data_IF_329391026578
#
_entry.id   IF_329391026578
#
_cell.length_a   1.000
_cell.length_b   1.000
_cell.length_c   1.000
_cell.angle_alpha   90.00
_cell.angle_beta   90.00
_cell.angle_gamma   90.00
#
_symmetry.space_group_name_H-M   'P 1'
#
loop_
_entity.id
_entity.type
_entity.pdbx_description
1 polymer ?
#
# COMPACT_ATOMS: atom_id res chain seq x y z
N UNK A 1 -22.31 -16.71 -0.31
CA UNK A 1 -21.34 -15.99 -0.77
C UNK A 1 -20.19 -16.63 -0.43
N UNK A 2 -19.70 -17.43 -1.46
CA UNK A 2 -18.50 -18.50 -1.69
C UNK A 2 -17.67 -17.76 -1.90
N UNK A 3 -16.85 -17.04 -1.22
CA UNK A 3 -15.50 -16.12 -1.75
C UNK A 3 -14.20 -17.77 -2.19
N UNK A 4 -13.88 -17.64 -3.25
CA UNK A 4 -13.26 -18.57 -4.20
C UNK A 4 -12.26 -18.04 -3.56
N UNK A 5 -11.31 -19.56 -2.91
CA UNK A 5 -9.93 -18.73 -1.99
C UNK A 5 -9.13 -18.67 -3.27
N UNK A 6 -8.87 -18.54 -4.38
CA UNK A 6 -7.91 -18.50 -5.56
C UNK A 6 -8.09 -16.80 -5.38
N UNK A 7 -9.63 -16.32 -5.93
CA UNK A 7 -9.28 -15.25 -6.01
C UNK A 7 -8.85 -14.42 -5.10
N UNK A 8 -9.32 -14.54 -3.52
CA UNK A 8 -8.84 -13.82 -2.45
C UNK A 8 -7.43 -13.79 -2.69
N UNK A 9 -6.88 -14.89 -2.94
CA UNK A 9 -5.03 -15.39 -2.74
C UNK A 9 -4.60 -14.30 -3.81
N UNK A 10 -5.08 -13.99 -5.22
CA UNK A 10 -4.04 -13.61 -6.20
C UNK A 10 -4.76 -11.80 -5.58
N UNK A 11 -5.96 -12.03 -5.10
CA UNK A 11 -6.14 -9.88 -5.01
C UNK A 11 -5.32 -9.87 -3.68
N UNK A 12 -5.06 -11.00 -2.57
CA UNK A 12 -3.36 -10.43 -1.80
C UNK A 12 -2.63 -10.49 -2.60
N UNK A 13 -1.95 -11.58 -3.29
CA UNK A 13 -0.75 -11.38 -3.80
C UNK A 13 -0.07 -9.35 -4.94
N UNK A 14 -1.41 -9.47 -5.41
CA UNK A 14 -1.50 -8.21 -6.28
C UNK A 14 -1.19 -6.86 -4.99
N UNK A 15 -2.24 -7.11 -3.70
CA UNK A 15 -1.43 -5.81 -2.96
C UNK A 15 -0.30 -5.74 -2.53
N UNK A 16 0.34 -6.88 -2.44
CA UNK A 16 1.73 -7.12 -1.50
C UNK A 16 2.46 -6.30 -2.59
N UNK A 17 2.30 -6.76 -4.01
CA UNK A 17 3.14 -6.32 -4.63
C UNK A 17 3.14 -4.82 -5.16
N UNK A 18 2.01 -4.42 -4.95
CA UNK A 18 1.58 -2.86 -5.40
C UNK A 18 1.92 -2.34 -4.21
N UNK A 19 2.38 -2.54 -3.15
CA UNK A 19 2.24 -1.95 -1.75
C UNK A 19 3.79 -1.88 -1.69
N UNK A 20 4.59 -2.86 -2.39
CA UNK A 20 6.09 -2.93 -2.31
C UNK A 20 6.56 -1.68 -2.85
N UNK A 21 6.07 -2.08 -4.34
CA UNK A 21 6.23 -0.84 -5.82
C UNK A 21 5.51 0.57 -4.65
N UNK A 22 4.92 0.93 -4.43
CA UNK A 22 4.63 1.78 -3.50
C UNK A 22 5.20 2.55 -2.63
N UNK A 23 5.59 1.77 -2.33
CA UNK A 23 7.03 1.78 -0.22
C UNK A 23 8.49 1.86 -1.20
N UNK A 24 8.89 1.42 -2.24
CA UNK A 24 10.22 1.56 -3.05
C UNK A 24 9.60 2.83 -3.34
N UNK A 25 8.80 3.03 -4.33
CA UNK A 25 8.83 4.96 -4.83
C UNK A 25 8.55 5.93 -3.78
N UNK A 26 7.84 5.61 -2.56
CA UNK A 26 7.84 6.68 -1.51
C UNK A 26 9.55 6.72 -0.71
N UNK A 27 9.95 5.70 -0.61
CA UNK A 27 11.79 5.38 -0.09
C UNK A 27 12.30 6.07 -1.28
N UNK A 28 12.53 5.88 -2.36
CA UNK A 28 13.25 6.68 -2.88
C UNK A 28 12.85 7.75 -3.33
N UNK A 29 11.42 8.39 -3.33
CA UNK A 29 11.25 10.13 -3.56
C UNK A 29 11.26 11.18 -2.29
N UNK A 30 11.07 10.18 -0.99
CA UNK A 30 11.15 10.80 0.20
C UNK A 30 12.37 10.56 1.15
N UNK A 31 12.78 9.06 1.02
CA UNK A 31 13.71 9.02 1.50
C UNK A 31 13.13 8.80 3.30
N UNK A 32 14.04 9.28 4.50
CA UNK A 32 13.32 8.89 6.04
C UNK A 32 11.85 9.45 6.05
N UNK A 33 11.17 10.58 5.32
CA UNK A 33 9.93 10.78 5.34
C UNK A 33 8.90 10.25 4.59
N UNK A 34 9.59 9.02 3.95
CA UNK A 34 8.81 8.09 3.43
C UNK A 34 7.25 7.68 4.19
N UNK A 35 7.50 7.30 5.14
CA UNK A 35 6.52 6.43 5.84
C UNK A 35 5.62 8.06 6.39
N UNK A 36 6.01 9.32 6.59
CA UNK A 36 5.16 10.03 7.00
C UNK A 36 4.38 10.50 5.53
N UNK A 37 4.98 10.65 4.49
CA UNK A 37 4.80 10.72 3.05
C UNK A 37 3.37 10.33 2.64
N UNK A 38 3.57 8.69 2.87
CA UNK A 38 2.79 7.47 3.15
C UNK A 38 1.15 7.63 3.90
N UNK A 39 1.07 8.15 4.73
CA UNK A 39 0.50 8.46 5.93
C UNK A 39 -0.47 9.86 5.83
N UNK A 40 0.65 11.33 4.75
CA UNK A 40 -0.09 11.86 4.29
C UNK A 40 -1.10 11.80 2.96
N UNK A 41 -0.74 10.80 2.39
CA UNK A 41 -1.42 10.19 1.08
C UNK A 41 -2.37 9.91 1.44
N UNK A 42 -2.62 8.90 2.64
CA UNK A 42 -4.04 7.98 2.69
C UNK A 42 -4.48 9.08 3.21
N UNK A 43 -4.86 10.17 3.47
CA UNK A 43 -5.50 11.39 4.04
C UNK A 43 -6.21 12.12 2.81
N UNK A 44 -5.92 11.93 1.61
CA UNK A 44 -6.33 12.52 0.09
C UNK A 44 -7.70 11.71 0.00
N UNK A 45 -8.74 12.60 -0.26
CA UNK A 45 -9.82 12.07 -0.59
C UNK A 45 -10.45 11.49 -2.05
N UNK A 46 -9.04 11.38 -2.98
CA UNK A 46 -9.29 10.80 -4.14
C UNK A 46 -9.30 9.91 -4.54
N UNK A 47 -8.30 9.42 -3.11
CA UNK A 47 -7.65 7.68 -3.30
C UNK A 47 -8.76 6.66 -2.86
N UNK A 48 -8.72 5.87 -4.32
CA UNK A 48 -9.93 4.50 -4.71
C UNK A 48 -9.35 3.82 -2.62
N UNK A 49 -10.93 3.30 -2.72
CA UNK A 49 -11.04 2.09 -1.61
C UNK A 49 -9.34 1.03 -1.92
N UNK A 50 -9.01 1.03 -3.03
CA UNK A 50 -7.61 -0.05 -3.38
C UNK A 50 -6.18 0.39 -3.08
N UNK A 51 -6.69 1.70 -3.39
CA UNK A 51 -5.67 2.64 -3.67
C UNK A 51 -5.22 2.70 -2.00
N UNK A 52 -6.31 3.32 -1.18
CA UNK A 52 -5.72 3.07 0.76
C UNK A 52 -5.61 1.91 0.75
N UNK A 53 -5.81 0.45 0.53
CA UNK A 53 -5.40 -0.34 0.96
C UNK A 53 -3.74 -1.12 0.86
N UNK A 54 -3.65 -0.09 -0.36
CA UNK A 54 -1.90 -0.08 -1.22
C UNK A 54 -1.24 0.53 -0.22
N UNK A 55 -1.55 1.68 -0.20
CA UNK A 55 -0.85 3.17 0.15
C UNK A 55 -0.93 2.89 2.08
N UNK A 56 -1.63 1.93 2.83
CA UNK A 56 -2.14 1.67 3.98
C UNK A 56 -0.89 0.57 4.30
N UNK A 57 -1.11 -0.68 3.53
CA UNK A 57 0.32 -1.64 3.26
C UNK A 57 1.56 -1.38 3.03
N UNK A 58 1.86 -0.32 2.26
CA UNK A 58 2.95 0.36 2.31
C UNK A 58 3.86 1.00 3.23
N UNK A 59 2.23 2.03 4.04
CA UNK A 59 3.06 2.59 5.32
C UNK A 59 3.41 1.74 6.41
N UNK A 60 2.89 0.84 6.68
CA UNK A 60 3.10 -0.35 8.03
C UNK A 60 4.31 -1.25 7.27
N UNK A 61 4.96 -1.10 5.82
CA UNK A 61 6.08 -1.76 5.51
C UNK A 61 7.13 -0.70 5.16
N UNK A 62 6.93 0.55 6.16
CA UNK A 62 7.81 1.64 6.00
C UNK A 62 8.15 2.10 7.32
N UNK A 63 6.90 1.70 8.64
CA UNK A 63 7.23 1.75 9.87
C UNK A 63 8.29 0.57 10.33
N UNK A 64 8.50 -0.44 9.74
CA UNK A 64 9.20 -1.88 10.12
C UNK A 64 10.56 -2.03 9.12
N UNK A 65 11.09 -1.12 8.39
CA UNK A 65 12.85 -1.07 7.97
C UNK A 65 12.54 0.01 7.92
#
# INVERSE_FOLDING_TARGET
MIIDPIRYLRRRRRLVQEAEEEAAYLRRRFGPDAHQAALEKLQRADLTSWGKRVVSEAARRLEGA
#
